data_IF_842970433857
#
_entry.id   IF_842970433857
#
_cell.length_a   1.000
_cell.length_b   1.000
_cell.length_c   1.000
_cell.angle_alpha   90.00
_cell.angle_beta   90.00
_cell.angle_gamma   90.00
#
_symmetry.space_group_name_H-M   'P 1'
#
loop_
_entity.id
_entity.type
_entity.pdbx_description
1 polymer ?
#
# COMPACT_ATOMS: atom_id res chain seq x y z
N UNK A 1 -0.84 20.51 -5.99
CA UNK A 1 -1.50 20.25 -4.74
C UNK A 1 -0.99 19.16 -3.91
N UNK A 2 -0.92 19.61 -2.87
CA UNK A 2 -0.70 18.53 -1.33
C UNK A 2 -1.92 18.56 -0.29
N UNK A 3 -2.04 16.81 -0.13
CA UNK A 3 -2.90 17.41 0.53
C UNK A 3 -2.95 16.77 1.65
N UNK A 4 -2.98 17.56 3.06
CA UNK A 4 -2.57 17.34 4.12
C UNK A 4 -3.28 16.54 5.01
N UNK A 5 -4.66 16.07 4.91
CA UNK A 5 -5.20 15.71 5.67
C UNK A 5 -6.04 13.88 4.57
N UNK A 6 -4.70 13.37 4.44
CA UNK A 6 -3.99 12.27 3.54
C UNK A 6 -4.90 11.23 4.83
N UNK A 7 -4.84 11.00 5.78
CA UNK A 7 -5.60 10.01 6.69
C UNK A 7 -7.66 10.17 6.53
N UNK A 8 -7.74 11.10 6.12
CA UNK A 8 -9.37 11.72 5.28
C UNK A 8 -9.38 10.96 4.12
N UNK A 9 -8.28 10.64 2.94
CA UNK A 9 -8.26 10.61 1.98
C UNK A 9 -8.24 8.77 1.97
N UNK A 10 -7.21 8.27 3.04
CA UNK A 10 -7.56 6.74 2.96
C UNK A 10 -8.69 5.94 3.92
N UNK A 11 -9.35 7.20 4.90
CA UNK A 11 -10.23 6.30 5.29
C UNK A 11 -11.48 6.18 4.59
N UNK A 12 -11.62 6.64 3.61
CA UNK A 12 -12.83 7.08 2.36
C UNK A 12 -12.03 5.60 1.10
N UNK A 13 -11.14 5.58 1.17
CA UNK A 13 -10.83 4.75 0.29
C UNK A 13 -10.99 3.45 -0.27
N UNK A 14 -11.59 2.81 -1.27
CA UNK A 14 -11.75 1.27 -1.07
C UNK A 14 -10.68 1.01 -2.09
N UNK A 15 -9.71 1.75 -2.30
CA UNK A 15 -8.57 1.39 -3.49
C UNK A 15 -7.74 2.78 -3.33
N UNK A 16 -6.72 2.19 -2.91
CA UNK A 16 -5.23 3.47 -3.92
C UNK A 16 -4.30 2.91 -4.81
N UNK A 17 -4.19 3.79 -5.64
CA UNK A 17 -2.46 4.11 -6.63
C UNK A 17 -1.96 4.89 -6.32
N UNK A 18 -0.46 4.18 -6.16
CA UNK A 18 0.37 4.80 -5.44
C UNK A 18 1.87 4.58 -5.96
N UNK A 19 2.70 5.19 -5.78
CA UNK A 19 4.10 4.50 -5.34
C UNK A 19 4.29 3.95 -4.20
N UNK A 20 5.09 3.12 -4.26
CA UNK A 20 5.78 2.06 -3.09
C UNK A 20 6.34 2.22 -2.27
N UNK A 21 6.37 4.16 -1.73
CA UNK A 21 7.41 3.89 -0.34
C UNK A 21 7.05 3.79 0.62
N UNK A 22 7.81 3.25 1.12
CA UNK A 22 8.28 2.37 2.78
C UNK A 22 6.51 3.13 3.40
N UNK A 23 6.77 4.65 3.67
CA UNK A 23 5.84 4.80 4.91
C UNK A 23 4.18 4.75 4.40
N UNK A 24 4.15 4.98 2.74
CA UNK A 24 2.57 5.15 2.21
C UNK A 24 2.36 3.34 2.14
N UNK A 25 3.05 2.22 2.30
CA UNK A 25 3.10 1.13 2.20
C UNK A 25 3.02 0.38 3.32
N UNK A 26 3.57 1.18 4.80
CA UNK A 26 3.10 0.72 6.21
C UNK A 26 1.30 1.74 6.61
N UNK A 27 1.34 2.40 5.84
CA UNK A 27 0.38 3.45 6.22
C UNK A 27 -0.88 2.93 5.72
N UNK A 28 -0.55 2.26 4.33
CA UNK A 28 -2.51 1.35 3.72
C UNK A 28 -1.82 0.08 4.06
N UNK A 29 -1.17 -0.44 4.27
CA UNK A 29 -1.15 -2.35 5.14
C UNK A 29 -1.42 -1.96 6.64
N UNK A 30 -1.49 -0.72 7.16
CA UNK A 30 -1.76 -1.06 8.91
C UNK A 30 -3.37 -0.53 8.69
N UNK A 31 -3.51 0.47 8.03
CA UNK A 31 -5.40 0.69 7.53
C UNK A 31 -5.73 -0.31 7.12
N UNK A 32 -5.79 -1.48 5.97
CA UNK A 32 -6.32 -2.51 5.47
C UNK A 32 -6.41 -2.00 4.21
N UNK A 33 -6.23 -0.83 3.29
CA UNK A 33 -6.17 -0.41 2.29
C UNK A 33 -5.63 -1.16 1.64
N UNK A 34 -6.00 -1.28 0.77
CA UNK A 34 -5.77 -2.71 -0.78
C UNK A 34 -5.07 -1.46 -1.62
N UNK A 35 -4.27 -1.52 -2.68
CA UNK A 35 -3.40 -0.95 -3.42
C UNK A 35 -3.14 -1.25 -4.50
N UNK A 36 -2.77 -0.52 -5.65
CA UNK A 36 -2.02 -0.49 -6.94
C UNK A 36 -0.90 0.00 -6.42
N UNK A 37 0.35 -0.45 -6.33
CA UNK A 37 1.71 0.10 -6.21
C UNK A 37 2.35 -0.04 -7.76
N UNK A 38 2.67 1.12 -8.01
CA UNK A 38 3.80 1.46 -8.89
C UNK A 38 4.95 2.17 -8.54
N UNK A 39 6.08 1.04 -8.74
CA UNK A 39 7.21 1.28 -7.93
C UNK A 39 8.17 2.19 -8.62
N UNK A 40 8.74 3.46 -7.97
CA UNK A 40 9.13 4.23 -9.14
C UNK A 40 10.36 3.81 -9.61
N UNK A 41 10.64 4.29 -10.68
CA UNK A 41 11.50 3.53 -11.78
C UNK A 41 12.67 4.01 -11.51
N UNK A 42 13.03 5.23 -11.00
CA UNK A 42 14.19 5.99 -10.45
C UNK A 42 14.44 5.47 -9.24
N UNK A 43 16.35 5.40 -8.99
CA UNK A 43 16.80 5.04 -7.58
C UNK A 43 17.22 3.96 -7.64
N UNK A 44 17.46 3.11 -6.53
CA UNK A 44 18.10 1.45 -6.62
C UNK A 44 17.13 0.44 -6.40
N UNK A 45 15.72 0.57 -6.90
CA UNK A 45 14.50 -0.74 -7.08
C UNK A 45 14.11 -0.39 -5.74
N UNK A 46 14.38 0.42 -4.30
CA UNK A 46 13.75 -0.40 -3.17
C UNK A 46 12.12 -0.47 -3.18
N UNK A 47 11.85 0.61 -3.91
CA UNK A 47 10.22 0.30 -4.01
C UNK A 47 9.43 -1.24 -4.49
N UNK A 48 10.08 -2.05 -4.90
CA UNK A 48 9.55 -3.11 -5.25
C UNK A 48 9.32 -3.97 -4.04
N UNK A 49 10.45 -3.76 -3.30
CA UNK A 49 10.95 -4.36 -1.99
C UNK A 49 9.51 -4.14 -0.87
N UNK A 50 9.26 -2.63 -0.87
CA UNK A 50 8.74 -2.48 0.17
C UNK A 50 6.90 -3.15 -0.02
N UNK A 51 7.15 -2.97 -1.23
CA UNK A 51 5.45 -3.62 -1.48
C UNK A 51 5.70 -5.02 -1.37
N UNK A 52 6.58 -5.87 -2.15
CA UNK A 52 6.38 -7.30 -1.83
C UNK A 52 5.72 -8.06 -1.01
N UNK A 53 5.97 -7.80 -0.18
CA UNK A 53 5.72 -8.83 0.58
C UNK A 53 4.02 -8.22 1.49
N UNK A 54 3.37 -7.12 0.93
CA UNK A 54 2.19 -6.92 0.68
C UNK A 54 1.38 -8.07 -0.22
N UNK A 55 2.32 -7.39 -1.10
CA UNK A 55 1.42 -7.84 -2.58
C UNK A 55 1.33 -9.32 -1.98
N UNK A 56 2.41 -10.56 -1.79
CA UNK A 56 2.29 -11.57 -1.59
C UNK A 56 1.46 -11.96 -0.58
N UNK A 57 1.31 -11.50 0.41
CA UNK A 57 -0.58 -11.65 1.03
C UNK A 57 -1.40 -11.09 0.50
N UNK A 58 -1.33 -10.87 -0.35
CA UNK A 58 -2.78 -11.02 -1.34
C UNK A 58 -3.44 -9.61 -1.13
N UNK A 59 -2.31 -8.31 -0.45
CA UNK A 59 -2.94 -7.28 0.31
C UNK A 59 -3.17 -6.23 -0.86
N UNK A 60 -2.61 -6.51 -2.29
CA UNK A 60 -2.63 -5.58 -3.06
C UNK A 60 -1.69 -6.23 -4.73
N UNK A 61 -1.84 -5.18 -5.69
CA UNK A 61 -0.58 -5.68 -6.54
C UNK A 61 0.48 -4.90 -6.68
N UNK A 62 1.54 -5.13 -7.61
CA UNK A 62 2.62 -4.13 -8.05
C UNK A 62 2.32 -4.61 -9.25
N UNK A 63 2.25 -2.98 -9.91
CA UNK A 63 2.66 -2.89 -11.38
C UNK A 63 3.99 -2.03 -11.83
N UNK A 64 4.96 -2.33 -12.25
CA UNK A 64 5.67 -2.21 -13.18
C UNK A 64 5.77 -0.59 -13.75
N UNK A 65 6.35 0.42 -13.26
CA UNK A 65 6.44 1.90 -14.07
C UNK A 65 5.78 1.60 -15.08
N UNK A 66 6.82 1.16 -15.82
CA UNK A 66 6.70 1.13 -17.69
C UNK A 66 5.39 0.46 -18.24
N UNK A 67 5.06 -0.53 -17.31
CA UNK A 67 3.36 -1.41 -17.47
C UNK A 67 2.48 -0.45 -17.03
N UNK A 68 2.22 0.55 -16.10
CA UNK A 68 1.19 1.44 -15.55
C UNK A 68 0.77 2.76 -16.55
N UNK A 69 0.62 2.09 -17.57
CA UNK A 69 -0.05 2.97 -18.86
C UNK A 69 -1.73 3.01 -18.68
N UNK A 70 -2.22 4.06 -19.44
CA UNK A 70 -3.55 4.43 -19.74
C UNK A 70 -4.39 3.13 -19.85
N UNK A 71 -3.78 2.25 -21.09
CA UNK A 71 -4.41 1.14 -21.37
C UNK A 71 -4.84 0.26 -20.30
N UNK A 72 -3.42 0.05 -19.65
CA UNK A 72 -3.52 -0.53 -18.14
C UNK A 72 -4.41 -0.78 -17.33
N UNK A 73 -4.61 1.10 -17.05
CA UNK A 73 -6.01 1.45 -15.91
C UNK A 73 -7.24 1.24 -16.48
N UNK A 74 -7.17 1.49 -17.72
CA UNK A 74 -8.79 1.38 -18.58
C UNK A 74 -9.12 -0.68 -17.69
N UNK A 75 -8.48 -0.89 -18.55
CA UNK A 75 -8.55 -2.52 -18.39
C UNK A 75 -8.62 -2.88 -17.17
N UNK A 76 -8.08 -2.66 -16.26
CA UNK A 76 -7.85 -3.56 -14.59
C UNK A 76 -8.42 -2.46 -13.64
N UNK A 77 -8.53 -1.53 -13.38
CA UNK A 77 -9.01 -0.71 -12.40
C UNK A 77 -10.55 -0.53 -12.16
N UNK A 78 -11.41 -0.67 -13.27
CA UNK A 78 -12.40 -0.64 -13.33
C UNK A 78 -13.35 -1.85 -12.80
N UNK A 79 -12.78 -2.75 -13.61
CA UNK A 79 -12.91 -4.37 -12.76
C UNK A 79 -12.58 -4.56 -11.19
N UNK A 80 -11.32 -4.01 -10.80
CA UNK A 80 -11.19 -4.06 -9.18
C UNK A 80 -12.60 -3.20 -8.50
N UNK A 81 -12.40 -2.30 -8.90
CA UNK A 81 -13.39 -0.89 -8.36
C UNK A 81 -15.09 -1.83 -8.79
N UNK A 82 -15.66 -2.65 -9.15
CA UNK A 82 -16.27 -3.17 -9.81
C UNK A 82 -16.58 -4.37 -8.56
N UNK A 83 -15.75 -5.04 -8.30
CA UNK A 83 -15.50 -6.07 -7.02
C UNK A 83 -15.68 -5.89 -5.95
N UNK A 84 -16.31 -5.75 -4.76
CA UNK A 84 -16.48 -5.30 -3.60
C UNK A 84 -15.64 -6.26 -2.17
N UNK A 85 -16.17 -7.71 -3.04
CA UNK A 85 -15.38 -8.62 -2.21
C UNK A 85 -14.00 -8.80 -2.11
N UNK A 86 -13.45 -8.79 -3.50
CA UNK A 86 -12.06 -8.95 -3.85
C UNK A 86 -11.42 -7.66 -3.51
N UNK A 87 -12.41 -6.51 -3.37
CA UNK A 87 -11.42 -4.86 -2.57
C UNK A 87 -11.39 -5.84 -0.97
N UNK A 88 -12.59 -5.89 -0.22
CA UNK A 88 -12.25 -6.58 0.67
C UNK A 88 -11.16 -7.29 1.34
N UNK A 89 -11.22 -8.63 0.57
CA UNK A 89 -10.15 -9.57 0.88
C UNK A 89 -8.90 -8.85 0.48
N UNK A 90 -8.48 -8.53 -0.20
CA UNK A 90 -7.24 -7.83 -0.83
C UNK A 90 -7.18 -6.53 0.60
N UNK A 91 -8.03 -5.96 1.09
CA UNK A 91 -8.20 -5.25 2.40
C UNK A 91 -7.45 -5.92 3.72
N UNK A 92 -8.08 -6.97 3.71
CA UNK A 92 -8.56 -8.36 5.12
C UNK A 92 -6.60 -8.95 5.20
N UNK A 93 -5.84 -9.18 3.84
CA UNK A 93 -4.30 -9.24 3.84
C UNK A 93 -3.63 -8.27 3.67
N UNK A 94 -3.90 -7.10 3.19
CA UNK A 94 -2.57 -5.69 3.76
C UNK A 94 -2.92 -5.62 5.17
N UNK A 95 -3.87 -5.93 5.72
CA UNK A 95 -4.09 -5.64 7.49
C UNK A 95 -3.59 -6.68 7.39
N UNK A 96 -3.69 -8.11 7.49
CA UNK A 96 -2.80 -9.18 8.20
C UNK A 96 -0.86 -9.00 7.42
N UNK A 97 -0.57 -7.82 7.06
CA UNK A 97 0.92 -7.50 7.22
C UNK A 97 1.18 -6.44 7.70
N UNK A 98 0.12 -5.29 8.28
CA UNK A 98 -0.14 -3.94 8.62
C UNK A 98 0.24 -3.88 10.52
N UNK A 99 1.61 -3.88 10.62
CA UNK A 99 2.46 -3.19 11.55
C UNK A 99 1.35 -1.88 12.62
N UNK A 100 1.27 -1.85 13.38
CA UNK A 100 0.27 -1.27 14.01
C UNK A 100 0.94 -0.63 15.51
N UNK A 101 1.75 -0.99 16.14
CA UNK A 101 2.41 -0.63 17.42
C UNK A 101 4.00 -0.59 16.95
N UNK A 102 4.57 -0.47 16.00
CA UNK A 102 6.16 0.09 15.61
C UNK A 102 6.37 1.03 16.63
N UNK A 103 5.51 2.10 16.28
CA UNK A 103 6.35 3.28 17.44
C UNK A 103 6.48 2.92 19.00
N UNK A 104 5.44 1.70 19.37
CA UNK A 104 5.58 1.67 21.06
C UNK A 104 6.89 0.44 20.92
N UNK A 105 6.87 -0.19 20.11
CA UNK A 105 8.03 -1.04 19.71
C UNK A 105 9.26 -0.86 20.21
N UNK A 106 9.16 -0.03 18.82
CA UNK A 106 10.77 1.00 18.67
C UNK A 106 10.96 2.19 20.05
N UNK A 107 10.03 2.34 20.72
CA UNK A 107 10.38 3.25 21.81
C UNK A 107 11.01 2.22 22.83
N UNK A 108 10.03 1.32 23.26
CA UNK A 108 10.93 0.14 24.15
C UNK A 108 11.98 -0.72 23.89
N UNK A 109 12.56 -0.36 23.07
CA UNK A 109 13.61 -1.11 22.49
C UNK A 109 14.56 -0.42 22.73
N UNK A 110 14.74 0.95 22.38
CA UNK A 110 15.69 2.58 23.07
C UNK A 110 15.78 1.80 24.60
N UNK A 111 14.24 2.17 25.12
CA UNK A 111 14.48 2.79 26.67
C UNK A 111 15.10 1.42 27.31
N UNK A 112 15.24 0.07 26.90
CA UNK A 112 15.84 -1.15 27.03
C UNK A 112 17.26 -0.91 26.80
N UNK A 113 18.00 -0.04 26.47
CA UNK A 113 19.53 0.06 26.33
C UNK A 113 19.86 0.92 27.31
N UNK A 114 19.28 1.32 28.19
CA UNK A 114 19.97 2.33 29.09
C UNK A 114 19.52 1.87 30.64
#
# INVERSE_FOLDING_TARGET
>A
PYLERIDLAFGCADLVICRSGAGTVCELSALGVPAVYVPLPIGNGEQRFNAAPVVEAGGGLLVPDEEFTPSWVADNVPGLLSDPDRLAEAGRHAWSYGIRDAAGTMASKVLSLV
#
